data_IF_118336667500
#
_entry.id   IF_118336667500
#
_cell.length_a   1.000
_cell.length_b   1.000
_cell.length_c   1.000
_cell.angle_alpha   90.00
_cell.angle_beta   90.00
_cell.angle_gamma   90.00
#
_symmetry.space_group_name_H-M   'P 1'
#
loop_
_entity.id
_entity.type
_entity.pdbx_description
1 polymer ?
#
# COMPACT_ATOMS: atom_id res chain seq x y z
N UNK A 1 -12.35 -8.52 -20.09
CA UNK A 1 -12.53 -8.23 -21.47
C UNK A 1 -12.15 -6.93 -21.95
N UNK A 2 -11.45 -6.48 -22.91
CA UNK A 2 -11.10 -5.42 -23.09
C UNK A 2 -12.59 -5.28 -24.55
N UNK A 3 -12.88 -4.10 -24.63
CA UNK A 3 -13.67 -4.05 -26.08
C UNK A 3 -12.83 -4.48 -27.06
N UNK A 4 -13.89 -4.74 -27.88
CA UNK A 4 -13.28 -5.12 -29.87
C UNK A 4 -12.49 -3.95 -30.27
N UNK A 5 -13.31 -2.95 -29.94
CA UNK A 5 -11.97 -1.63 -30.49
C UNK A 5 -10.46 -1.23 -29.65
N UNK A 6 -10.87 -1.78 -28.52
CA UNK A 6 -9.51 -1.48 -27.88
C UNK A 6 -8.11 -2.86 -28.15
N UNK A 7 -8.58 -3.90 -28.53
CA UNK A 7 -7.83 -5.20 -28.93
C UNK A 7 -7.52 -4.78 -30.28
N UNK A 8 -8.26 -4.20 -31.41
CA UNK A 8 -8.32 -4.10 -32.62
C UNK A 8 -7.60 -2.14 -32.53
N UNK A 9 -7.20 -1.58 -31.70
CA UNK A 9 -6.59 -0.40 -31.70
C UNK A 9 -5.03 -1.17 -31.26
N UNK A 10 -4.75 -1.73 -30.11
CA UNK A 10 -3.79 -2.39 -29.74
C UNK A 10 -2.96 -3.11 -30.74
N UNK A 11 -3.57 -3.91 -31.48
CA UNK A 11 -3.18 -4.66 -32.68
C UNK A 11 -3.00 -3.69 -33.81
N UNK A 12 -3.27 -2.53 -33.94
CA UNK A 12 -2.90 -1.43 -35.10
C UNK A 12 -2.07 -0.62 -34.59
N UNK A 13 -1.64 -0.54 -33.02
CA UNK A 13 -0.15 -0.11 -32.50
C UNK A 13 1.09 -0.77 -32.27
N UNK A 14 0.27 -2.01 -32.10
CA UNK A 14 1.96 -2.79 -32.58
C UNK A 14 1.89 -2.54 -30.81
N UNK A 15 1.33 -2.46 -29.93
CA UNK A 15 1.45 -2.38 -28.25
C UNK A 15 0.63 -3.87 -27.49
N UNK A 16 0.30 -4.64 -28.30
CA UNK A 16 0.08 -5.74 -28.19
C UNK A 16 1.20 -7.18 -27.90
N UNK A 17 1.60 -7.92 -26.79
CA UNK A 17 2.28 -9.22 -27.19
C UNK A 17 2.18 -10.07 -28.69
N UNK A 18 3.12 -10.85 -29.38
CA UNK A 18 3.23 -11.48 -30.07
C UNK A 18 1.93 -12.31 -30.01
N UNK A 19 1.88 -12.90 -29.61
CA UNK A 19 0.63 -13.97 -28.88
C UNK A 19 -0.82 -13.25 -29.38
N UNK A 20 -1.08 -12.52 -28.80
CA UNK A 20 -2.20 -11.24 -28.62
C UNK A 20 -2.47 -11.11 -30.30
N UNK A 21 -1.11 -10.34 -30.82
CA UNK A 21 -0.87 -9.85 -32.33
C UNK A 21 -1.34 -11.65 -32.99
N UNK A 22 -1.41 -11.95 -32.78
CA UNK A 22 -1.82 -13.85 -34.02
C UNK A 22 -2.65 -13.98 -33.41
N UNK A 23 -4.04 -14.02 -32.10
CA UNK A 23 -4.79 -14.25 -31.90
C UNK A 23 -5.98 -12.91 -32.61
N UNK A 24 -5.45 -11.83 -32.64
CA UNK A 24 -6.40 -10.73 -33.30
C UNK A 24 -6.56 -10.79 -34.56
N UNK A 25 -5.34 -11.00 -35.02
CA UNK A 25 -5.02 -10.99 -36.50
C UNK A 25 -6.14 -12.50 -37.17
N UNK A 26 -5.96 -13.38 -36.62
CA UNK A 26 -7.20 -14.78 -36.96
C UNK A 26 -8.35 -14.40 -36.48
N UNK A 27 -8.99 -13.45 -35.56
CA UNK A 27 -9.84 -12.49 -35.24
C UNK A 27 -10.71 -11.62 -36.32
N UNK A 28 -9.93 -11.11 -36.82
CA UNK A 28 -10.02 -10.12 -38.13
C UNK A 28 -10.05 -10.76 -39.01
N UNK A 29 -9.58 -11.76 -39.57
CA UNK A 29 -9.95 -12.56 -40.56
C UNK A 29 -11.39 -13.53 -40.72
N UNK A 30 -11.19 -14.25 -39.51
CA UNK A 30 -12.72 -15.30 -39.37
C UNK A 30 -14.19 -14.67 -38.71
N UNK A 31 -13.92 -13.49 -38.26
CA UNK A 31 -14.96 -13.28 -37.80
C UNK A 31 -15.39 -11.59 -38.43
N UNK A 32 -16.68 -11.57 -39.38
CA UNK A 32 -17.11 -10.34 -39.78
C UNK A 32 -17.09 -8.96 -39.14
N UNK A 33 -17.75 -9.40 -38.10
CA UNK A 33 -17.33 -7.84 -37.15
C UNK A 33 -16.22 -7.03 -36.60
N UNK A 34 -15.09 -8.02 -36.12
CA UNK A 34 -13.87 -7.77 -35.97
C UNK A 34 -13.41 -6.99 -37.56
N UNK A 35 -13.41 -7.57 -38.85
CA UNK A 35 -13.28 -6.93 -40.12
C UNK A 35 -14.03 -5.62 -40.05
N UNK A 36 -15.27 -5.19 -40.45
CA UNK A 36 -16.12 -3.79 -39.97
C UNK A 36 -15.12 -3.16 -39.44
N UNK A 37 -15.01 -3.29 -38.01
CA UNK A 37 -14.73 -2.87 -36.97
C UNK A 37 -12.86 -2.15 -37.47
N UNK A 38 -12.08 -3.24 -37.45
CA UNK A 38 -10.64 -2.60 -38.45
C UNK A 38 -10.78 -2.12 -39.48
N UNK A 39 -11.40 -1.58 -40.59
CA UNK A 39 -11.67 -0.98 -41.64
C UNK A 39 -11.86 0.14 -41.45
N UNK A 40 -12.94 0.35 -40.26
CA UNK A 40 -13.40 1.79 -40.21
C UNK A 40 -12.00 2.64 -39.19
N UNK A 41 -11.89 1.86 -38.24
CA UNK A 41 -10.80 2.63 -37.60
C UNK A 41 -9.20 2.79 -38.53
N UNK A 42 -9.15 2.10 -39.36
CA UNK A 42 -7.82 2.24 -40.43
C UNK A 42 -8.40 3.55 -41.25
N UNK A 43 -9.92 3.94 -41.52
CA UNK A 43 -10.01 5.13 -42.15
C UNK A 43 -10.22 5.85 -41.36
N UNK A 44 -10.55 6.00 -40.01
CA UNK A 44 -10.37 7.03 -38.89
C UNK A 44 -9.07 7.92 -39.07
N UNK A 45 -8.10 6.45 -38.77
CA UNK A 45 -6.29 6.71 -38.48
C UNK A 45 -6.06 7.38 -39.53
N UNK A 46 -6.62 7.17 -41.25
CA UNK A 46 -5.99 7.47 -42.24
C UNK A 46 -6.72 9.11 -42.29
N UNK A 47 -7.67 9.35 -41.77
CA UNK A 47 -8.78 10.37 -42.01
C UNK A 47 -7.57 11.96 -40.95
N UNK A 48 -7.68 10.93 -39.88
CA UNK A 48 -6.47 11.60 -38.47
C UNK A 48 -5.07 12.02 -39.25
N UNK A 49 -4.67 11.29 -40.33
CA UNK A 49 -3.17 11.66 -40.79
C UNK A 49 -3.32 12.68 -41.89
N UNK A 50 -4.12 12.78 -42.50
CA UNK A 50 -4.59 13.80 -43.16
C UNK A 50 -5.25 14.72 -43.10
N UNK A 51 -5.22 15.44 -41.56
CA UNK A 51 -5.56 16.75 -41.09
C UNK A 51 -4.18 17.18 -40.57
N UNK A 52 -3.92 18.58 -41.42
CA UNK A 52 -2.79 19.21 -41.21
C UNK A 52 -2.63 19.48 -39.91
N UNK A 53 -1.51 19.40 -38.99
CA UNK A 53 -1.38 19.73 -37.51
C UNK A 53 -0.78 20.93 -37.97
N UNK A 54 -1.73 22.20 -37.57
CA UNK A 54 -1.69 23.20 -37.67
C UNK A 54 -0.37 23.62 -36.76
N UNK A 55 0.57 23.99 -36.60
CA UNK A 55 1.61 24.26 -35.32
C UNK A 55 0.73 25.24 -34.29
N UNK A 56 1.08 24.75 -33.46
CA UNK A 56 0.77 26.02 -32.15
C UNK A 56 0.98 26.73 -32.30
N UNK A 57 -0.13 27.89 -31.58
CA UNK A 57 0.95 29.54 -31.45
C UNK A 57 2.51 29.54 -30.89
N UNK A 58 2.69 30.75 -31.06
CA UNK A 58 4.03 30.68 -30.61
C UNK A 58 3.57 31.16 -28.96
N UNK A 59 2.65 31.91 -28.40
CA UNK A 59 2.11 31.12 -26.99
C UNK A 59 1.64 30.35 -26.08
N UNK A 60 1.52 29.03 -26.92
CA UNK A 60 0.73 27.74 -26.59
C UNK A 60 1.26 27.38 -25.38
N UNK A 61 2.76 26.40 -25.68
CA UNK A 61 3.58 26.63 -24.98
C UNK A 61 3.94 27.19 -23.40
N UNK A 62 3.99 28.52 -23.57
CA UNK A 62 3.91 29.30 -22.28
C UNK A 62 2.86 29.50 -21.99
N UNK A 63 1.80 29.43 -22.14
CA UNK A 63 0.27 29.28 -21.48
C UNK A 63 0.44 27.88 -20.94
N UNK A 64 0.73 26.91 -21.63
CA UNK A 64 0.30 25.46 -20.65
C UNK A 64 1.62 25.84 -19.65
N UNK A 65 2.58 25.97 -20.08
CA UNK A 65 3.23 25.91 -18.55
C UNK A 65 3.22 26.32 -17.71
N UNK A 66 2.91 27.79 -17.56
CA UNK A 66 2.10 28.65 -16.75
C UNK A 66 0.96 28.37 -15.82
N UNK A 67 0.23 27.36 -16.32
CA UNK A 67 -0.81 27.00 -15.70
C UNK A 67 -0.03 25.80 -15.03
N UNK A 68 0.73 24.76 -15.06
CA UNK A 68 1.54 24.01 -15.13
C UNK A 68 2.26 24.34 -13.60
N UNK A 69 3.12 25.49 -13.89
CA UNK A 69 3.75 25.54 -12.96
C UNK A 69 2.69 27.03 -11.84
N UNK A 70 1.39 27.06 -11.69
CA UNK A 70 0.55 27.33 -10.65
C UNK A 70 0.20 26.33 -9.92
N UNK A 71 0.11 24.70 -10.77
CA UNK A 71 -0.34 23.46 -10.00
C UNK A 71 0.67 22.90 -9.35
N UNK A 72 0.46 23.37 -8.11
CA UNK A 72 1.33 22.85 -6.53
C UNK A 72 1.88 21.32 -6.99
N UNK A 73 3.34 21.10 -7.08
CA UNK A 73 4.03 20.30 -7.82
C UNK A 73 3.47 19.02 -7.38
N UNK A 74 3.03 17.60 -7.03
CA UNK A 74 2.47 16.55 -6.25
C UNK A 74 3.61 16.32 -5.49
N UNK A 75 3.18 17.12 -4.11
CA UNK A 75 3.81 16.70 -2.96
C UNK A 75 3.39 15.64 -2.21
N UNK A 76 4.87 14.79 -2.25
CA UNK A 76 5.21 13.35 -1.78
C UNK A 76 4.24 13.14 -0.31
N UNK A 77 2.98 12.36 -0.69
CA UNK A 77 1.92 12.77 0.24
C UNK A 77 2.76 12.15 1.88
N UNK A 78 3.48 12.87 2.41
CA UNK A 78 4.43 12.22 4.21
C UNK A 78 3.20 12.41 4.57
N UNK A 79 2.71 11.35 5.21
CA UNK A 79 1.69 11.83 5.93
C UNK A 79 2.25 12.47 7.11
N UNK A 80 1.74 12.95 7.19
CA UNK A 80 2.11 14.26 8.38
C UNK A 80 1.56 14.10 10.12
N UNK A 81 2.55 12.96 10.62
CA UNK A 81 1.68 11.94 12.14
C UNK A 81 2.20 13.31 12.73
N UNK A 82 1.05 14.06 13.27
CA UNK A 82 1.59 14.71 14.46
C UNK A 82 2.49 14.63 15.64
N UNK A 83 3.38 15.11 15.89
CA UNK A 83 4.20 14.99 16.94
C UNK A 83 3.96 14.69 18.37
N UNK A 84 2.69 15.71 18.38
CA UNK A 84 1.76 15.50 19.78
C UNK A 84 1.49 14.37 20.33
N UNK A 85 0.99 13.61 19.16
CA UNK A 85 -0.07 12.23 19.35
C UNK A 85 1.23 11.01 19.78
N UNK A 86 2.45 11.25 19.64
CA UNK A 86 3.81 10.56 19.64
C UNK A 86 4.15 10.70 20.60
N UNK A 87 4.33 12.01 21.47
CA UNK A 87 4.64 12.16 22.53
C UNK A 87 3.08 11.69 24.13
N UNK A 88 2.35 12.07 23.56
CA UNK A 88 1.41 11.64 24.11
C UNK A 88 1.21 10.24 24.40
N UNK A 89 1.16 8.90 23.54
CA UNK A 89 1.13 7.70 23.54
C UNK A 89 3.05 7.70 24.18
N UNK A 90 4.00 7.94 23.99
CA UNK A 90 5.17 7.65 24.59
C UNK A 90 5.11 8.11 26.36
N UNK A 91 4.42 9.15 26.50
CA UNK A 91 4.48 9.65 28.25
C UNK A 91 3.46 8.43 28.43
N UNK A 92 2.35 8.19 28.17
CA UNK A 92 1.21 7.45 29.01
C UNK A 92 2.21 6.17 28.97
N UNK A 93 2.96 5.42 28.10
CA UNK A 93 4.11 4.10 28.32
C UNK A 93 4.82 4.25 29.37
N UNK A 94 5.50 5.16 29.52
CA UNK A 94 6.73 5.54 30.26
C UNK A 94 6.04 5.65 31.79
N UNK A 95 4.76 6.32 31.89
CA UNK A 95 4.46 6.53 33.52
C UNK A 95 3.45 5.30 33.41
N UNK A 96 3.18 4.21 32.78
CA UNK A 96 2.70 2.83 33.15
C UNK A 96 3.74 2.37 33.75
N UNK A 97 4.90 2.32 33.22
CA UNK A 97 5.87 1.47 33.55
C UNK A 97 6.68 2.00 34.77
N UNK A 98 6.37 3.10 35.00
CA UNK A 98 6.81 4.16 36.14
C UNK A 98 5.84 3.52 37.23
N UNK A 99 5.02 3.74 37.28
CA UNK A 99 3.69 2.82 38.17
C UNK A 99 3.52 1.88 38.52
N UNK A 100 3.73 1.03 37.30
CA UNK A 100 4.20 -0.64 37.97
C UNK A 100 5.52 -0.44 39.03
N UNK A 101 6.40 -0.32 38.16
CA UNK A 101 7.79 -0.47 39.16
C UNK A 101 7.34 0.52 40.48
N UNK A 102 6.99 1.45 40.89
CA UNK A 102 6.46 2.08 42.06
C UNK A 102 5.47 1.03 42.80
N UNK A 103 4.42 0.41 42.50
CA UNK A 103 3.31 -0.66 43.09
C UNK A 103 4.41 -1.86 43.35
N UNK A 104 5.19 -2.79 42.73
CA UNK A 104 6.35 -3.65 42.89
C UNK A 104 7.42 -3.40 43.52
N UNK A 105 7.91 -1.93 43.89
CA UNK A 105 8.90 -1.71 45.05
C UNK A 105 8.36 -0.97 46.03
N UNK A 106 6.88 -0.74 46.25
CA UNK A 106 5.83 -1.03 47.22
C UNK A 106 5.37 -2.18 48.25
N UNK A 107 5.43 -2.86 47.54
CA UNK A 107 4.67 -4.11 47.81
C UNK A 107 5.70 -5.56 48.01
N UNK A 108 6.77 -5.09 47.49
CA UNK A 108 7.80 -6.58 47.84
C UNK A 108 8.32 -6.35 49.33
N UNK A 109 8.33 -7.48 49.85
CA UNK A 109 8.97 -7.39 51.10
C UNK A 109 10.50 -8.30 50.22
N UNK A 110 11.66 -7.19 50.33
CA UNK A 110 12.86 -7.87 49.86
C UNK A 110 13.76 -8.82 51.13
N UNK A 111 13.41 -9.93 51.15
CA UNK A 111 14.03 -10.92 52.24
C UNK A 111 15.29 -11.09 51.33
N UNK A 112 16.63 -10.72 51.21
CA UNK A 112 17.40 -11.42 50.50
C UNK A 112 18.67 -12.61 51.52
N UNK A 113 17.96 -13.89 51.33
CA UNK A 113 18.38 -15.26 51.56
C UNK A 113 19.60 -15.47 50.17
N UNK A 114 20.75 -14.91 51.01
CA UNK A 114 22.26 -15.55 50.06
C UNK A 114 22.22 -17.30 50.26
N UNK A 115 21.53 -18.00 49.80
CA UNK A 115 21.99 -19.06 49.33
C UNK A 115 21.69 -20.00 48.34
N UNK A 116 21.07 -19.63 47.29
CA UNK A 116 20.55 -20.51 45.90
C UNK A 116 21.12 -19.12 44.72
N UNK A 117 21.82 -19.48 44.09
CA UNK A 117 22.25 -18.86 42.93
C UNK A 117 21.75 -19.72 41.46
N UNK A 118 20.21 -19.85 41.89
CA UNK A 118 19.54 -20.63 40.41
C UNK A 118 17.95 -20.76 40.57
N UNK A 119 17.90 -19.93 40.74
CA UNK A 119 16.11 -19.46 41.39
C UNK A 119 15.58 -17.96 41.35
N UNK A 120 15.78 -17.12 40.67
CA UNK A 120 15.19 -15.86 41.32
C UNK A 120 13.77 -16.19 41.13
N UNK A 121 13.32 -16.67 42.09
CA UNK A 121 12.05 -16.93 42.49
C UNK A 121 11.44 -15.48 42.92
N UNK A 122 10.98 -14.73 41.44
CA UNK A 122 10.03 -13.81 42.34
C UNK A 122 8.42 -14.66 42.58
N UNK A 123 8.72 -14.39 43.86
CA UNK A 123 7.32 -14.69 44.65
C UNK A 123 6.47 -13.88 44.42
N UNK A 124 5.71 -13.17 43.60
CA UNK A 124 4.74 -12.76 43.07
C UNK A 124 3.14 -12.97 43.84
N UNK A 125 2.79 -13.14 44.21
CA UNK A 125 1.37 -13.71 44.88
C UNK A 125 0.74 -13.26 44.03
N UNK A 126 0.81 -12.63 43.29
CA UNK A 126 -0.57 -11.87 42.40
C UNK A 126 -1.03 -13.41 41.69
N UNK A 127 -2.30 -13.55 41.71
CA UNK A 127 -3.08 -14.50 40.83
C UNK A 127 -3.01 -14.48 39.66
N UNK A 128 -2.00 -14.44 39.19
CA UNK A 128 -2.27 -14.34 37.10
C UNK A 128 -2.86 -15.05 36.72
N UNK A 129 -3.99 -15.90 37.28
CA UNK A 129 -4.57 -16.48 36.85
C UNK A 129 -6.15 -15.71 36.61
N UNK A 130 -6.16 -14.51 37.80
CA UNK A 130 -7.50 -14.04 37.57
C UNK A 130 -7.66 -12.83 36.96
N UNK A 131 -6.16 -12.70 35.98
CA UNK A 131 -6.12 -11.14 35.69
C UNK A 131 -5.70 -11.73 34.21
N UNK A 132 -4.74 -12.82 34.04
CA UNK A 132 -4.43 -13.15 32.79
C UNK A 132 -5.61 -14.65 32.03
N UNK A 133 -6.36 -14.50 31.79
CA UNK A 133 -7.80 -15.16 31.46
C UNK A 133 -6.80 -15.53 30.36
N UNK A 134 -7.59 -17.15 29.79
CA UNK A 134 -7.10 -17.90 28.61
C UNK A 134 -7.59 -16.97 27.02
N UNK A 135 -8.83 -16.39 27.33
CA UNK A 135 -9.43 -16.04 26.52
C UNK A 135 -8.84 -14.83 25.94
N UNK A 136 -8.07 -13.97 26.77
CA UNK A 136 -7.15 -12.43 26.72
C UNK A 136 -6.04 -13.16 26.02
N UNK A 137 -5.41 -14.00 26.40
CA UNK A 137 -4.11 -14.18 25.68
C UNK A 137 -4.55 -14.60 24.64
N UNK A 138 -5.74 -15.47 24.21
CA UNK A 138 -6.19 -15.83 22.39
C UNK A 138 -6.33 -14.44 21.89
N UNK A 139 -7.03 -13.66 22.14
CA UNK A 139 -7.59 -12.36 21.33
C UNK A 139 -6.21 -11.48 21.57
N UNK A 140 -5.09 -11.39 21.99
CA UNK A 140 -3.62 -11.07 21.60
C UNK A 140 -3.07 -11.03 20.64
N UNK A 141 -3.02 -12.51 20.84
CA UNK A 141 -2.18 -13.36 19.80
C UNK A 141 -2.62 -13.51 18.26
N UNK A 142 -4.56 -13.38 18.39
CA UNK A 142 -5.12 -13.00 17.23
C UNK A 142 -4.80 -11.81 16.44
N UNK A 143 -4.68 -10.69 17.35
CA UNK A 143 -4.56 -9.35 16.53
C UNK A 143 -2.38 -9.22 16.37
N UNK A 144 -1.76 -9.91 17.15
CA UNK A 144 -0.74 -9.84 16.99
C UNK A 144 -0.58 -10.70 15.60
N UNK A 145 -0.88 -11.67 15.02
CA UNK A 145 -0.95 -12.34 14.06
C UNK A 145 -1.58 -11.40 12.75
N UNK A 146 -2.55 -10.91 13.15
CA UNK A 146 -3.26 -10.10 12.31
C UNK A 146 -2.28 -8.89 11.97
N UNK A 147 -1.51 -8.21 12.78
CA UNK A 147 -0.41 -6.90 12.68
C UNK A 147 0.72 -7.77 12.28
N UNK A 148 1.06 -8.71 12.29
CA UNK A 148 2.20 -9.67 11.39
C UNK A 148 2.45 -9.81 9.85
N UNK A 149 0.66 -10.66 9.45
CA UNK A 149 0.46 -10.57 8.05
C UNK A 149 0.35 -9.05 7.06
N UNK A 150 -0.20 -8.13 7.94
CA UNK A 150 -0.12 -7.02 7.60
C UNK A 150 1.02 -6.19 7.01
N UNK A 151 1.88 -6.87 8.27
CA UNK A 151 3.32 -6.06 8.06
C UNK A 151 4.22 -6.95 6.97
N UNK A 152 3.75 -8.32 6.91
CA UNK A 152 4.37 -9.35 6.09
C UNK A 152 3.89 -8.50 4.47
N UNK A 153 2.54 -8.74 4.49
CA UNK A 153 2.39 -8.03 3.16
C UNK A 153 2.80 -6.40 2.73
N UNK A 154 2.88 -5.93 3.27
CA UNK A 154 3.79 -4.59 3.36
C UNK A 154 4.90 -4.54 2.81
N UNK A 155 6.25 -5.46 3.70
CA UNK A 155 7.09 -5.96 3.90
C UNK A 155 7.38 -6.06 1.41
N UNK A 156 6.42 -7.17 1.36
CA UNK A 156 6.39 -8.04 0.33
C UNK A 156 6.11 -6.61 -0.86
N UNK A 157 5.59 -5.72 -0.61
CA UNK A 157 4.98 -4.53 -1.45
C UNK A 157 5.90 -3.91 -1.85
N UNK A 158 7.32 -3.52 -0.90
CA UNK A 158 8.48 -3.21 -0.76
C UNK A 158 9.20 -3.59 -1.68
N UNK A 159 9.01 -4.83 -1.98
CA UNK A 159 9.54 -5.73 -2.88
C UNK A 159 9.98 -5.71 -4.22
N UNK A 160 8.63 -5.03 -4.65
CA UNK A 160 8.59 -5.04 -6.15
C UNK A 160 9.09 -4.32 -6.73
N UNK A 161 9.88 -2.95 -6.24
CA UNK A 161 11.06 -1.89 -6.58
C UNK A 161 12.18 -2.66 -7.45
#
# INVERSE_FOLDING_TARGET
MKAIEQEIWDYIDGTNDAAEQAETASKIENDPVYKSVYVELLEIQRLMGSMDLDEPSMSFTRNVMEQVALEPAPLTLKTKVNKNIIYGISVFFILSIVALLAYTFATSDFSFSARDSSAFKFKMNIDLQQYITPTSIHIFLFIDVVLGLIYLDSFLRRKKV
#
